data_IF_828311739930
#
_entry.id   IF_828311739930
#
_cell.length_a   1.000
_cell.length_b   1.000
_cell.length_c   1.000
_cell.angle_alpha   90.00
_cell.angle_beta   90.00
_cell.angle_gamma   90.00
#
_symmetry.space_group_name_H-M   'P 1'
#
loop_
_entity.id
_entity.type
_entity.pdbx_description
1 polymer ?
#
# COMPACT_ATOMS: atom_id res chain seq x y z
N UNK A 1 -5.44 11.81 14.18
CA UNK A 1 -4.94 11.48 15.50
C UNK A 1 -4.31 10.42 15.32
N UNK A 2 -3.18 10.12 16.19
CA UNK A 2 -2.32 8.88 16.34
C UNK A 2 -2.38 7.90 16.88
N UNK A 3 -2.56 6.66 16.37
CA UNK A 3 -2.72 5.61 17.03
C UNK A 3 -1.98 5.21 17.60
N UNK A 4 -1.73 4.32 19.35
CA UNK A 4 -1.11 3.53 19.89
C UNK A 4 -0.63 2.42 19.97
N UNK A 5 -0.24 1.69 20.09
CA UNK A 5 -0.23 0.23 21.15
C UNK A 5 1.23 -0.37 21.01
N UNK A 6 0.78 -1.42 22.18
CA UNK A 6 2.26 -2.60 22.86
C UNK A 6 1.99 -3.91 22.18
N UNK A 7 3.41 -3.94 21.37
CA UNK A 7 3.74 -5.43 21.31
C UNK A 7 3.58 -6.31 22.48
N UNK A 8 4.60 -8.07 22.25
CA UNK A 8 4.16 -8.58 23.44
C UNK A 8 5.96 -8.17 23.83
N UNK A 9 6.93 -7.61 23.23
CA UNK A 9 7.89 -7.36 23.75
C UNK A 9 8.46 -5.88 24.54
N UNK A 10 7.29 -4.97 24.38
CA UNK A 10 6.93 -4.21 25.09
C UNK A 10 7.36 -2.96 24.32
N UNK A 11 7.26 -2.58 23.02
CA UNK A 11 7.78 -1.50 22.08
C UNK A 11 6.39 -1.17 22.42
N UNK A 12 6.59 0.64 22.40
CA UNK A 12 5.31 0.94 21.89
C UNK A 12 5.44 1.60 20.49
N UNK A 13 4.59 1.09 19.46
CA UNK A 13 4.34 1.61 17.81
C UNK A 13 3.28 2.50 17.79
N UNK A 14 3.43 3.53 17.50
CA UNK A 14 2.75 4.40 16.97
C UNK A 14 2.29 4.82 15.59
N UNK A 15 1.13 4.93 14.83
CA UNK A 15 0.83 5.08 13.71
C UNK A 15 0.46 6.12 13.66
N UNK A 16 0.49 7.24 12.68
CA UNK A 16 -0.35 8.41 11.96
C UNK A 16 -0.91 8.25 10.46
N UNK A 17 -1.98 7.96 10.30
CA UNK A 17 -2.54 7.29 9.19
C UNK A 17 -2.79 8.97 8.32
N UNK A 18 -2.52 9.68 8.81
CA UNK A 18 -2.55 11.57 7.79
C UNK A 18 -0.91 12.10 8.05
N UNK A 19 -0.04 10.96 8.45
CA UNK A 19 0.92 11.61 8.25
C UNK A 19 1.70 11.61 7.06
N UNK A 20 2.61 12.96 6.49
CA UNK A 20 3.39 12.71 5.34
C UNK A 20 4.75 12.15 5.86
N UNK A 21 5.33 11.54 5.11
CA UNK A 21 6.73 11.00 5.27
C UNK A 21 6.29 9.65 5.83
N UNK A 22 7.93 9.43 7.22
CA UNK A 22 7.28 8.58 8.03
C UNK A 22 6.26 8.40 8.82
N UNK A 23 5.01 7.44 8.36
CA UNK A 23 3.79 6.94 9.47
C UNK A 23 4.20 6.15 10.53
N UNK A 24 5.13 5.67 10.87
CA UNK A 24 5.40 4.53 11.66
C UNK A 24 6.55 5.18 12.46
N UNK A 25 6.03 5.18 14.32
CA UNK A 25 7.15 5.26 15.44
C UNK A 25 7.39 4.27 16.18
N UNK A 26 8.52 3.23 16.79
CA UNK A 26 8.73 2.40 17.66
C UNK A 26 9.78 3.25 18.48
N UNK A 27 8.90 3.34 19.54
CA UNK A 27 9.98 3.81 20.50
C UNK A 27 10.62 5.14 20.34
N UNK A 28 9.65 5.57 19.82
CA UNK A 28 9.97 7.14 19.28
C UNK A 28 10.95 7.61 18.09
N UNK A 29 11.65 6.41 18.08
CA UNK A 29 12.45 6.49 16.32
C UNK A 29 11.31 6.13 15.29
N UNK A 30 11.63 6.80 13.75
CA UNK A 30 11.21 6.37 12.67
C UNK A 30 11.41 4.94 12.32
N UNK A 31 10.15 4.49 11.45
CA UNK A 31 10.07 3.17 11.18
C UNK A 31 9.78 3.38 9.48
N UNK A 32 10.33 2.51 8.55
CA UNK A 32 9.57 2.28 7.32
C UNK A 32 8.12 1.48 7.44
N UNK A 33 7.43 1.53 6.32
CA UNK A 33 6.50 0.69 6.52
C UNK A 33 6.65 -0.39 5.11
N UNK A 34 6.08 -1.61 4.88
CA UNK A 34 6.12 -2.86 4.77
C UNK A 34 5.60 -2.17 3.06
N UNK A 35 4.44 -1.64 2.88
CA UNK A 35 4.02 -1.08 1.48
C UNK A 35 4.52 0.18 0.74
N UNK A 36 6.22 0.72 1.86
CA UNK A 36 6.53 1.74 1.43
C UNK A 36 8.02 1.67 0.96
N UNK A 37 8.21 -0.42 1.57
CA UNK A 37 9.65 -0.69 1.27
C UNK A 37 9.08 -1.39 -0.61
N UNK A 38 8.00 -2.17 -0.51
CA UNK A 38 7.68 -3.00 -1.15
C UNK A 38 7.39 -2.06 -2.77
N UNK A 39 6.67 -1.05 -2.58
CA UNK A 39 5.92 0.43 -3.42
C UNK A 39 7.11 0.45 -4.08
N UNK A 40 8.35 1.03 -3.47
CA UNK A 40 9.63 1.34 -4.02
C UNK A 40 10.38 0.50 -5.27
N UNK A 41 10.16 -1.07 -5.18
CA UNK A 41 10.52 -2.11 -6.18
C UNK A 41 9.76 -2.17 -6.80
N UNK A 42 8.41 -2.96 -6.71
CA UNK A 42 7.33 -3.25 -7.45
C UNK A 42 6.77 -2.30 -8.18
N UNK A 43 6.92 -0.81 -7.59
CA UNK A 43 5.87 0.24 -8.84
C UNK A 43 6.95 0.52 -9.30
N UNK A 44 5.57 0.62 -10.66
CA UNK A 44 6.67 1.38 -12.06
C UNK A 44 6.97 2.67 -12.30
N UNK A 45 6.16 3.57 -11.09
CA UNK A 45 6.69 5.14 -11.10
C UNK A 45 7.39 5.39 -11.46
N UNK A 46 8.97 5.48 -11.41
CA UNK A 46 10.14 6.03 -11.63
C UNK A 46 10.19 6.20 -13.07
N UNK A 47 9.99 4.47 -14.07
CA UNK A 47 9.99 4.40 -14.97
C UNK A 47 9.03 4.76 -16.59
N UNK A 48 7.91 5.02 -15.66
CA UNK A 48 6.68 6.17 -16.31
C UNK A 48 6.84 7.34 -16.38
N UNK A 49 7.95 7.81 -15.12
CA UNK A 49 7.77 9.37 -14.96
C UNK A 49 8.87 9.60 -15.98
N UNK A 50 9.93 8.73 -15.73
CA UNK A 50 11.02 8.54 -17.12
C UNK A 50 10.51 8.41 -18.54
N UNK A 51 9.58 7.87 -18.84
CA UNK A 51 9.05 7.53 -20.26
C UNK A 51 8.20 8.56 -20.53
N UNK A 52 7.33 9.17 -19.30
CA UNK A 52 6.77 10.34 -19.54
C UNK A 52 7.35 12.21 -19.95
N UNK A 53 8.45 11.76 -19.18
CA UNK A 53 9.43 13.02 -19.62
C UNK A 53 10.21 12.34 -20.64
N UNK A 54 11.04 11.67 -21.25
CA UNK A 54 11.02 11.49 -22.76
C UNK A 54 10.44 12.08 -23.14
N UNK A 55 8.63 12.27 -23.27
CA UNK A 55 7.64 12.23 -24.39
C UNK A 55 8.13 13.79 -24.34
N UNK A 56 7.69 14.38 -23.39
CA UNK A 56 7.99 15.84 -23.50
C UNK A 56 9.00 16.47 -23.36
N UNK A 57 10.47 15.69 -23.31
CA UNK A 57 11.66 16.36 -23.99
C UNK A 57 11.23 16.19 -25.54
N UNK A 58 11.15 15.52 -25.55
CA UNK A 58 11.25 15.29 -27.45
C UNK A 58 10.16 16.53 -28.20
N UNK A 59 8.98 16.50 -27.70
CA UNK A 59 8.33 17.24 -28.09
C UNK A 59 8.77 18.88 -27.61
N UNK A 60 9.50 19.26 -26.59
CA UNK A 60 9.89 20.69 -26.21
C UNK A 60 11.14 20.56 -27.34
N UNK A 61 11.74 19.93 -27.75
CA UNK A 61 13.07 20.18 -28.75
C UNK A 61 11.98 19.71 -30.09
N UNK A 62 11.47 19.50 -30.66
CA UNK A 62 10.59 19.38 -32.11
C UNK A 62 10.32 20.86 -32.27
N UNK A 63 9.45 21.84 -30.82
CA UNK A 63 8.71 22.63 -31.26
C UNK A 63 9.81 23.91 -30.64
N UNK A 64 11.20 24.06 -30.56
CA UNK A 64 11.84 25.06 -30.10
C UNK A 64 11.59 26.35 -31.24
N UNK A 65 11.21 26.41 -32.18
CA UNK A 65 11.30 27.37 -33.10
C UNK A 65 10.08 28.21 -33.04
N UNK A 66 9.21 28.01 -32.60
CA UNK A 66 7.51 28.19 -33.11
C UNK A 66 7.24 28.59 -31.47
N UNK A 67 7.91 29.45 -30.97
CA UNK A 67 7.10 30.30 -29.00
C UNK A 67 5.78 30.23 -29.13
N UNK A 68 4.73 30.20 -29.80
CA UNK A 68 3.40 30.02 -29.82
C UNK A 68 3.25 28.65 -29.63
N UNK A 69 3.32 27.82 -30.65
CA UNK A 69 3.14 26.31 -30.62
C UNK A 69 3.99 26.19 -29.22
N UNK A 70 5.11 26.80 -28.94
CA UNK A 70 5.46 25.92 -28.01
C UNK A 70 4.79 26.32 -26.70
N UNK A 71 4.43 27.23 -26.18
CA UNK A 71 3.52 27.75 -25.53
C UNK A 71 1.84 26.74 -25.50
N UNK A 72 1.23 26.72 -26.21
CA UNK A 72 0.11 26.00 -26.71
C UNK A 72 0.42 24.38 -25.87
N UNK A 73 1.60 23.85 -26.60
CA UNK A 73 1.98 22.47 -26.25
C UNK A 73 2.20 22.00 -24.69
N UNK A 74 3.26 23.23 -24.28
CA UNK A 74 2.84 23.33 -22.79
C UNK A 74 2.19 23.60 -22.17
N UNK A 75 1.01 23.90 -22.40
CA UNK A 75 -0.46 24.21 -21.58
C UNK A 75 -1.44 22.39 -21.75
N UNK A 76 -1.08 22.01 -22.88
CA UNK A 76 -1.08 20.70 -23.00
C UNK A 76 -0.92 19.50 -22.25
N UNK A 77 0.86 19.68 -22.31
CA UNK A 77 1.08 18.63 -20.97
C UNK A 77 0.50 19.03 -20.05
N UNK A 78 0.72 20.01 -19.15
CA UNK A 78 0.11 20.64 -17.92
C UNK A 78 -1.17 20.36 -17.75
N UNK A 79 -1.83 20.26 -18.76
CA UNK A 79 -3.13 19.57 -18.65
C UNK A 79 -3.39 17.88 -18.40
N UNK A 80 -2.46 17.72 -19.34
CA UNK A 80 -2.28 16.38 -19.44
C UNK A 80 -1.75 15.88 -17.59
N UNK A 81 -0.84 16.10 -17.50
CA UNK A 81 -0.61 16.38 -15.93
C UNK A 81 -1.39 16.15 -15.08
N UNK A 82 -1.84 16.83 -14.86
CA UNK A 82 -3.49 17.44 -14.11
C UNK A 82 -4.07 16.57 -13.76
N UNK A 83 -4.79 15.74 -14.61
CA UNK A 83 -5.78 14.72 -15.20
C UNK A 83 -4.94 13.65 -14.82
N UNK A 84 -3.76 13.22 -15.62
CA UNK A 84 -3.10 11.94 -14.73
C UNK A 84 -3.26 11.83 -13.29
N UNK A 85 -2.81 13.04 -12.83
CA UNK A 85 -2.90 13.16 -11.30
C UNK A 85 -4.27 13.27 -10.66
N UNK A 86 -5.20 13.39 -11.13
CA UNK A 86 -6.49 13.68 -10.52
C UNK A 86 -7.11 11.86 -10.66
N UNK A 87 -6.82 11.07 -12.20
CA UNK A 87 -7.38 9.84 -11.89
C UNK A 87 -5.79 8.79 -10.94
N UNK A 88 -5.15 9.18 -10.70
CA UNK A 88 -4.19 8.73 -9.38
C UNK A 88 -5.13 9.15 -8.29
N UNK A 89 -5.08 10.25 -7.67
CA UNK A 89 -5.76 10.10 -6.64
C UNK A 89 -7.14 10.08 -6.15
N UNK A 90 -8.22 10.01 -7.00
CA UNK A 90 -8.83 9.17 -7.16
C UNK A 90 -9.52 7.84 -7.23
N UNK A 91 -8.43 7.27 -7.94
CA UNK A 91 -8.03 5.58 -7.56
C UNK A 91 -7.73 5.32 -6.45
N UNK A 92 -6.57 6.54 -5.88
CA UNK A 92 -6.57 6.23 -3.94
C UNK A 92 -7.86 6.63 -3.14
N UNK A 93 -8.44 7.85 -3.60
CA UNK A 93 -9.77 7.78 -2.55
C UNK A 93 -10.46 6.80 -2.72
N UNK A 94 -10.71 5.96 -4.01
CA UNK A 94 -12.04 4.97 -4.00
C UNK A 94 -11.43 3.70 -2.99
N UNK A 95 -10.13 3.65 -3.59
CA UNK A 95 -9.16 2.27 -2.78
C UNK A 95 -9.55 2.51 -0.77
N UNK A 96 -9.27 3.59 -0.91
CA UNK A 96 -9.48 4.59 1.25
C UNK A 96 -10.90 3.99 1.39
N UNK A 97 -11.82 4.72 0.68
CA UNK A 97 -13.26 4.66 1.44
C UNK A 97 -14.00 3.34 0.82
N UNK A 98 -13.29 1.88 0.09
CA UNK A 98 -13.72 1.00 0.37
C UNK A 98 -13.23 0.05 1.36
N UNK A 99 -11.97 0.40 1.40
CA UNK A 99 -11.22 -0.52 2.85
C UNK A 99 -12.13 0.15 4.33
N UNK A 100 -12.58 1.46 4.49
CA UNK A 100 -12.93 1.39 5.72
C UNK A 100 -14.25 1.14 5.84
N UNK A 101 -15.14 0.99 4.33
CA UNK A 101 -16.33 0.16 4.35
C UNK A 101 -16.21 -1.00 4.80
N UNK A 102 -15.42 -1.62 4.06
CA UNK A 102 -15.77 -2.48 4.73
C UNK A 102 -14.90 -3.45 5.87
N UNK A 103 -14.36 -2.65 6.32
CA UNK A 103 -13.81 -2.82 7.89
C UNK A 103 -14.69 -2.27 8.81
N UNK A 104 -15.94 -1.04 8.40
CA UNK A 104 -17.16 -0.91 9.47
C UNK A 104 -18.01 -1.90 8.89
N UNK A 105 -18.08 -2.32 8.13
CA UNK A 105 -19.33 -3.53 7.33
C UNK A 105 -18.83 -4.81 8.64
N UNK A 106 -17.72 -5.73 8.55
CA UNK A 106 -17.17 -6.30 9.30
C UNK A 106 -16.86 -6.27 10.63
N UNK A 107 -17.08 -5.15 11.30
CA UNK A 107 -16.65 -4.62 12.43
C UNK A 107 -18.41 -4.37 12.92
N UNK A 108 -19.21 -4.59 12.47
CA UNK A 108 -20.47 -4.30 12.72
C UNK A 108 -21.07 -3.13 13.00
N UNK A 109 -19.77 -2.11 12.48
CA UNK A 109 -20.30 -0.80 12.83
C UNK A 109 -21.64 0.25 11.89
N UNK A 110 -22.37 -0.77 10.98
CA UNK A 110 -23.28 -0.27 9.80
C UNK A 110 -22.62 1.15 9.06
N UNK A 111 -21.81 1.06 8.31
CA UNK A 111 -21.46 2.21 7.67
C UNK A 111 -22.58 2.72 6.62
N UNK A 112 -22.50 4.37 6.70
CA UNK A 112 -23.44 4.74 5.44
C UNK A 112 -22.89 4.49 4.07
N UNK A 113 -24.20 3.73 3.34
CA UNK A 113 -24.18 3.51 1.98
C UNK A 113 -23.64 4.43 1.23
N UNK A 114 -22.94 3.78 0.36
CA UNK A 114 -22.17 4.91 -0.43
C UNK A 114 -23.42 4.97 -1.63
N UNK A 115 -23.65 5.82 -1.86
CA UNK A 115 -24.49 6.55 -3.31
C UNK A 115 -24.10 6.90 -4.22
N UNK A 116 -22.98 6.53 -5.21
CA UNK A 116 -22.09 7.02 -6.17
C UNK A 116 -21.28 5.64 -6.30
N UNK A 117 -20.88 5.90 -7.72
CA UNK A 117 -20.41 4.51 -8.01
C UNK A 117 -19.11 4.79 -8.53
N UNK A 118 -17.68 4.15 -8.46
CA UNK A 118 -17.82 2.79 -8.08
C UNK A 118 -18.62 2.18 -7.09
N UNK A 119 -18.08 2.85 -5.73
CA UNK A 119 -18.20 2.37 -4.21
C UNK A 119 -19.50 1.41 -3.93
N UNK A 120 -20.74 1.98 -4.78
CA UNK A 120 -22.07 1.71 -4.62
C UNK A 120 -21.53 -0.10 -4.83
N UNK A 121 -21.24 0.29 -6.36
CA UNK A 121 -21.35 -1.11 -6.65
C UNK A 121 -20.40 -2.29 -6.45
N UNK A 122 -19.27 -1.93 -5.79
CA UNK A 122 -17.98 -2.50 -5.27
C UNK A 122 -18.20 -2.92 -3.52
N UNK A 123 -19.02 -1.87 -3.02
CA UNK A 123 -19.77 -2.46 -1.62
C UNK A 123 -20.96 -3.65 -1.44
N UNK A 124 -22.01 -2.91 -2.69
CA UNK A 124 -22.71 -4.21 -2.47
C UNK A 124 -22.37 -5.66 -2.86
N UNK A 125 -21.47 -5.41 -3.89
CA UNK A 125 -20.76 -6.81 -4.04
C UNK A 125 -19.69 -7.24 -3.00
N UNK A 126 -19.40 -6.75 -2.17
CA UNK A 126 -18.39 -7.45 -1.01
C UNK A 126 -19.41 -7.98 0.15
N UNK A 127 -20.46 -6.60 0.09
CA UNK A 127 -21.33 -7.73 1.32
C UNK A 127 -22.55 -8.99 0.80
N UNK A 128 -22.49 -8.91 -0.07
CA UNK A 128 -23.10 -10.53 -0.70
C UNK A 128 -21.98 -11.30 -0.64
N UNK A 129 -20.51 -11.13 -1.27
CA UNK A 129 -19.41 -12.21 -0.79
C UNK A 129 -19.08 -12.49 0.65
N UNK A 130 -19.18 -11.37 1.48
CA UNK A 130 -18.95 -11.07 2.86
C UNK A 130 -19.37 -11.94 3.57
N UNK A 131 -20.99 -12.47 3.47
CA UNK A 131 -21.90 -12.66 3.95
C UNK A 131 -21.35 -14.48 4.03
N UNK A 132 -21.18 -14.97 2.52
CA UNK A 132 -21.16 -16.00 2.22
C UNK A 132 -19.62 -16.63 3.25
N UNK A 133 -19.11 -15.96 3.31
CA UNK A 133 -18.05 -16.54 4.04
C UNK A 133 -18.02 -16.47 5.68
N UNK A 134 -17.49 -17.68 6.34
CA UNK A 134 -17.36 -17.92 8.11
C UNK A 134 -16.20 -17.28 8.63
N UNK A 135 -16.09 -16.10 8.19
CA UNK A 135 -14.93 -15.12 9.39
C UNK A 135 -14.92 -14.88 10.17
N UNK A 136 -14.61 -15.26 11.44
CA UNK A 136 -14.61 -14.94 12.39
C UNK A 136 -13.54 -13.72 12.77
N UNK A 137 -13.61 -12.03 13.12
CA UNK A 137 -13.06 -11.17 13.11
C UNK A 137 -12.02 -11.39 14.61
N UNK A 138 -10.73 -11.52 14.61
CA UNK A 138 -10.14 -11.29 15.59
C UNK A 138 -9.00 -9.70 15.91
N UNK A 139 -8.99 -9.54 14.81
CA UNK A 139 -8.37 -8.05 14.97
C UNK A 139 -8.34 -7.22 13.62
N UNK A 140 -8.83 -5.51 13.43
CA UNK A 140 -9.13 -4.74 12.04
C UNK A 140 -7.94 -3.77 12.33
N UNK A 141 -7.49 -3.25 11.12
CA UNK A 141 -6.46 -1.77 11.24
C UNK A 141 -5.07 -2.17 11.82
N UNK A 142 -4.56 -3.22 12.59
CA UNK A 142 -4.00 -2.98 13.50
C UNK A 142 -2.33 -3.29 12.79
N UNK A 143 -1.47 -2.08 13.74
CA UNK A 143 -0.30 -2.00 13.27
C UNK A 143 0.62 -3.06 13.71
N UNK A 144 1.59 -3.72 13.22
CA UNK A 144 2.25 -4.54 13.96
C UNK A 144 4.11 -4.01 13.79
N UNK A 145 4.72 -4.65 14.00
CA UNK A 145 6.37 -4.26 14.31
C UNK A 145 7.18 -5.96 14.04
N UNK A 146 8.08 -5.55 13.70
CA UNK A 146 9.12 -6.81 13.67
C UNK A 146 10.53 -6.10 14.20
N UNK A 147 10.96 -6.42 15.04
CA UNK A 147 12.39 -5.98 15.45
C UNK A 147 13.44 -6.57 14.26
N UNK A 148 13.16 -8.12 14.17
CA UNK A 148 14.45 -8.45 13.01
C UNK A 148 13.85 -8.05 11.49
N UNK A 149 12.84 -7.17 11.07
CA UNK A 149 12.88 -7.37 10.04
C UNK A 149 12.92 -5.15 9.87
N UNK A 150 13.13 -4.94 10.93
CA UNK A 150 13.15 -3.33 11.16
C UNK A 150 12.28 -2.51 10.42
N UNK A 151 10.88 -3.09 10.64
CA UNK A 151 9.62 -2.33 9.57
C UNK A 151 8.11 -2.69 10.38
N UNK A 152 7.25 -1.56 10.50
CA UNK A 152 5.69 -1.90 10.66
C UNK A 152 4.90 -1.82 9.49
N UNK A 153 3.63 -2.49 9.82
CA UNK A 153 2.48 -2.52 8.98
C UNK A 153 1.53 -3.06 9.35
N UNK A 154 0.41 -1.88 8.79
CA UNK A 154 -0.97 -1.84 9.28
C UNK A 154 -1.38 -3.44 8.32
N UNK A 155 -2.41 -4.28 9.34
CA UNK A 155 -2.98 -4.97 8.39
C UNK A 155 -4.46 -4.71 8.69
N UNK A 156 -5.04 -4.93 7.68
CA UNK A 156 -6.43 -5.00 7.32
C UNK A 156 -7.66 -5.55 8.27
N UNK A 157 -7.13 -6.94 8.32
CA UNK A 157 -7.84 -8.00 8.81
C UNK A 157 -6.86 -9.17 9.23
N UNK A 158 -7.31 -9.70 10.24
CA UNK A 158 -6.70 -10.74 11.47
C UNK A 158 -7.74 -11.60 11.39
N UNK A 159 -8.15 -12.89 10.76
CA UNK A 159 -9.63 -13.77 11.38
C UNK A 159 -9.16 -14.59 11.46
N UNK A 160 -10.10 -15.18 12.21
CA UNK A 160 -10.25 -17.33 12.62
C UNK A 160 -11.30 -18.16 11.06
N UNK A 161 -10.69 -18.79 10.66
CA UNK A 161 -11.70 -19.34 10.21
C UNK A 161 -11.64 -21.05 10.31
N UNK A 162 -12.59 -22.38 10.92
CA UNK A 162 -12.49 -23.42 11.27
C UNK A 162 -11.12 -23.87 12.42
N UNK A 163 -11.14 -22.53 13.40
CA UNK A 163 -9.87 -22.98 14.15
C UNK A 163 -8.53 -21.96 14.02
N UNK A 164 -8.79 -21.89 12.74
CA UNK A 164 -7.04 -21.42 11.97
C UNK A 164 -6.80 -19.76 12.35
N UNK A 165 -5.99 -19.24 12.26
CA UNK A 165 -5.87 -18.14 12.38
C UNK A 165 -5.09 -17.98 10.66
N UNK A 166 -5.84 -16.67 10.50
CA UNK A 166 -5.27 -16.15 8.95
C UNK A 166 -5.20 -14.56 9.00
N UNK A 167 -4.81 -13.96 7.51
CA UNK A 167 -4.44 -12.74 7.40
C UNK A 167 -5.10 -12.47 6.14
N UNK A 168 -6.17 -11.60 5.77
CA UNK A 168 -7.18 -10.60 4.75
C UNK A 168 -6.57 -9.47 5.08
N UNK A 169 -6.42 -9.13 2.87
CA UNK A 169 -5.84 -7.93 2.57
C UNK A 169 -6.98 -8.17 2.02
N UNK A 170 -7.45 -6.92 1.98
CA UNK A 170 -8.36 -5.99 0.86
C UNK A 170 -7.45 -5.18 -0.31
N UNK A 171 -7.88 -5.69 -1.61
CA UNK A 171 -7.60 -4.91 -2.66
C UNK A 171 -8.81 -4.19 -3.63
N UNK A 172 -8.37 -3.20 -4.61
CA UNK A 172 -9.51 -2.59 -5.48
C UNK A 172 -8.46 -2.45 -6.51
N UNK A 173 -7.83 -3.32 -6.99
CA UNK A 173 -7.38 -3.43 -8.37
C UNK A 173 -8.06 -4.20 -9.66
N UNK A 174 -7.21 -4.05 -10.29
CA UNK A 174 -7.95 -4.61 -11.83
C UNK A 174 -7.74 -6.07 -11.71
N UNK A 175 -6.50 -6.48 -11.04
CA UNK A 175 -6.17 -8.17 -11.05
C UNK A 175 -5.08 -8.52 -9.56
N UNK A 176 -4.81 -9.49 -9.50
CA UNK A 176 -3.91 -10.10 -8.29
C UNK A 176 -2.21 -9.80 -9.05
N UNK A 177 -1.58 -8.96 -8.28
CA UNK A 177 -0.02 -8.41 -8.62
C UNK A 177 0.83 -9.37 -7.89
N UNK A 178 2.17 -8.96 -8.37
CA UNK A 178 3.66 -10.06 -7.56
C UNK A 178 3.74 -9.28 -6.48
N UNK A 179 3.41 -8.53 -5.98
CA UNK A 179 3.23 -7.37 -4.49
C UNK A 179 2.86 -7.79 -3.62
N UNK A 180 1.54 -8.11 -3.70
CA UNK A 180 0.43 -8.71 -3.01
C UNK A 180 1.03 -10.23 -2.14
N UNK A 181 1.53 -11.16 -2.75
CA UNK A 181 2.30 -12.42 -1.84
C UNK A 181 3.51 -11.73 -1.00
N UNK A 182 4.25 -10.86 -1.39
CA UNK A 182 5.32 -10.55 -0.76
C UNK A 182 4.82 -9.72 0.54
N UNK A 183 3.83 -9.05 0.80
CA UNK A 183 3.18 -7.82 1.25
C UNK A 183 2.55 -8.99 2.24
N UNK A 184 1.65 -9.61 1.91
CA UNK A 184 1.20 -10.33 2.96
C UNK A 184 1.69 -11.40 3.74
N UNK A 185 2.84 -11.59 3.20
CA UNK A 185 3.73 -12.82 4.09
C UNK A 185 4.73 -12.11 4.79
N UNK A 186 4.89 -10.98 4.49
CA UNK A 186 5.85 -9.97 5.56
C UNK A 186 4.92 -9.54 6.70
N UNK A 187 3.48 -9.46 6.37
CA UNK A 187 2.36 -9.34 7.39
C UNK A 187 2.25 -10.05 8.03
N UNK A 188 2.29 -11.32 7.66
CA UNK A 188 2.71 -12.62 8.70
C UNK A 188 3.67 -12.63 9.35
N UNK A 189 4.64 -12.33 9.12
CA UNK A 189 5.90 -12.43 9.61
C UNK A 189 5.95 -11.22 11.14
N UNK A 190 5.31 -10.26 10.74
CA UNK A 190 5.02 -8.94 11.77
C UNK A 190 4.02 -9.49 12.91
N UNK A 191 3.04 -9.86 12.36
CA UNK A 191 1.86 -10.33 13.23
C UNK A 191 2.87 -11.34 14.37
N UNK A 192 3.47 -12.88 13.98
CA UNK A 192 3.82 -13.82 14.47
C UNK A 192 5.19 -13.05 15.62
N UNK A 193 5.98 -12.43 15.40
CA UNK A 193 6.85 -11.52 16.07
C UNK A 193 6.24 -10.72 17.34
N UNK A 194 5.45 -10.35 16.71
CA UNK A 194 4.69 -9.21 17.78
C UNK A 194 3.27 -9.98 18.68
N UNK A 195 2.74 -11.04 18.43
CA UNK A 195 2.08 -11.65 18.55
C UNK A 195 2.33 -13.16 19.51
N UNK A 196 1.36 -14.10 19.74
CA UNK A 196 1.39 -15.20 19.90
C UNK A 196 0.68 -15.86 19.22
N UNK A 197 -0.41 -15.09 18.25
CA UNK A 197 -0.83 -16.10 17.18
C UNK A 197 0.10 -16.78 16.46
N UNK A 198 -0.56 -17.66 15.91
CA UNK A 198 0.26 -18.64 14.89
C UNK A 198 -0.56 -18.51 13.42
N UNK A 199 -0.18 -18.22 12.41
CA UNK A 199 -0.75 -17.76 11.02
C UNK A 199 -0.76 -19.01 9.97
N UNK A 200 -1.93 -19.71 9.94
CA UNK A 200 -1.81 -21.09 9.36
C UNK A 200 -2.36 -20.72 7.95
N UNK A 201 -3.21 -19.42 7.34
CA UNK A 201 -3.84 -19.13 5.63
C UNK A 201 -3.18 -17.35 5.64
N UNK A 202 -3.64 -17.36 4.63
CA UNK A 202 -3.32 -15.71 3.90
C UNK A 202 -4.12 -15.80 2.37
N UNK A 203 -4.58 -14.72 2.65
CA UNK A 203 -5.41 -14.62 1.43
C UNK A 203 -5.81 -12.96 1.11
N UNK A 204 -5.74 -12.98 -0.11
CA UNK A 204 -6.65 -11.38 -0.39
C UNK A 204 -7.69 -11.74 -1.52
N UNK A 205 -8.45 -10.72 -0.67
CA UNK A 205 -9.57 -10.25 -1.53
C UNK A 205 -9.50 -9.10 -1.97
N UNK A 206 -10.14 -9.74 -3.44
CA UNK A 206 -9.73 -8.17 -4.32
C UNK A 206 -11.22 -8.08 -5.14
N UNK A 207 -11.98 -6.75 -4.63
CA UNK A 207 -12.71 -6.11 -4.68
C UNK A 207 -12.55 -4.31 -6.45
N UNK A 208 -12.89 -5.64 -7.54
CA UNK A 208 -12.53 -4.44 -8.56
C UNK A 208 -13.58 -3.16 -9.12
N UNK A 209 -12.62 -2.52 -9.01
CA UNK A 209 -13.89 -1.09 -9.48
C UNK A 209 -14.57 -1.41 -10.88
N UNK A 210 -14.06 -2.45 -11.77
CA UNK A 210 -14.93 -2.80 -13.22
C UNK A 210 -16.65 -2.96 -12.35
N UNK A 211 -17.21 -2.60 -13.01
CA UNK A 211 -18.85 -3.49 -12.38
C UNK A 211 -18.84 -4.50 -12.99
N UNK A 212 -18.18 -4.66 -14.12
CA UNK A 212 -18.66 -6.37 -14.21
C UNK A 212 -18.11 -7.55 -13.75
N UNK A 213 -17.22 -7.19 -12.96
CA UNK A 213 -16.40 -7.89 -12.35
C UNK A 213 -16.82 -8.20 -10.69
N UNK A 214 -16.78 -9.33 -10.65
CA UNK A 214 -17.21 -9.99 -9.29
C UNK A 214 -15.99 -9.31 -8.09
N UNK A 215 -15.83 -9.79 -6.60
CA UNK A 215 -15.44 -9.73 -5.91
C UNK A 215 -14.73 -11.39 -5.67
N UNK A 216 -13.59 -11.66 -5.41
CA UNK A 216 -12.71 -12.48 -5.34
C UNK A 216 -11.74 -12.46 -4.44
N UNK A 217 -11.39 -14.02 -4.28
CA UNK A 217 -10.72 -14.27 -3.19
C UNK A 217 -9.32 -15.34 -3.49
N UNK A 218 -8.09 -14.73 -3.83
CA UNK A 218 -7.10 -15.98 -3.49
C UNK A 218 -6.11 -16.12 -2.48
N UNK A 219 -6.38 -17.24 -2.19
CA UNK A 219 -5.18 -18.12 -0.90
C UNK A 219 -3.84 -18.56 -1.64
N UNK A 220 -3.19 -18.15 -0.98
CA UNK A 220 -1.45 -17.82 -1.12
C UNK A 220 -1.07 -19.02 -0.06
N UNK A 221 -0.30 -19.86 -1.15
CA UNK A 221 0.69 -20.90 0.12
C UNK A 221 1.63 -20.53 0.75
N UNK A 222 2.07 -20.31 1.91
CA UNK A 222 3.12 -19.72 2.68
C UNK A 222 4.10 -20.13 2.71
N UNK A 223 5.04 -19.52 2.32
CA UNK A 223 6.22 -19.72 1.01
C UNK A 223 7.40 -19.12 1.36
N UNK A 224 8.64 -19.19 2.02
CA UNK A 224 9.98 -18.64 2.38
C UNK A 224 10.02 -17.53 1.43
N UNK A 225 10.42 -17.89 0.03
CA UNK A 225 10.42 -17.36 -1.03
C UNK A 225 10.00 -15.71 -1.33
N UNK A 226 9.08 -15.33 -0.23
CA UNK A 226 8.54 -13.81 -0.67
C UNK A 226 8.84 -13.49 0.83
N UNK A 227 9.20 -14.06 1.50
CA UNK A 227 9.47 -13.03 2.93
C UNK A 227 11.02 -13.16 2.29
N UNK A 228 11.82 -13.54 1.92
CA UNK A 228 13.38 -13.20 0.78
C UNK A 228 13.06 -12.35 0.12
N UNK A 229 12.19 -11.98 -0.70
CA UNK A 229 12.01 -11.05 -1.63
C UNK A 229 11.70 -9.53 -0.74
N UNK A 230 10.88 -9.84 0.36
CA UNK A 230 10.72 -8.88 1.29
C UNK A 230 12.33 -8.18 1.34
N UNK A 231 13.04 -8.83 1.55
CA UNK A 231 14.00 -9.28 2.77
C UNK A 231 15.10 -8.37 1.88
N UNK A 232 15.00 -8.94 0.37
CA UNK A 232 15.97 -8.00 -0.76
C UNK A 232 15.56 -6.45 -1.40
N UNK A 233 14.08 -6.66 -1.03
CA UNK A 233 13.72 -5.27 -1.63
C UNK A 233 14.24 -4.51 0.06
N UNK A 234 14.06 -4.56 1.40
CA UNK A 234 14.28 -4.05 2.32
C UNK A 234 16.26 -3.40 2.14
N UNK A 235 16.71 -4.47 1.80
CA UNK A 235 18.04 -4.11 1.90
C UNK A 235 18.58 -3.35 0.42
N UNK A 236 18.24 -3.55 -0.42
CA UNK A 236 17.99 -2.22 -1.84
C UNK A 236 18.04 -0.97 -1.12
N UNK A 237 16.62 -0.68 -0.54
CA UNK A 237 16.31 0.33 0.44
C UNK A 237 17.05 1.09 1.17
N UNK A 238 18.23 0.13 2.06
CA UNK A 238 19.15 0.28 3.00
C UNK A 238 20.51 1.00 2.02
N UNK A 239 20.84 0.07 0.82
CA UNK A 239 21.86 0.71 0.15
C UNK A 239 21.50 2.09 -0.47
N UNK A 240 20.09 1.93 -0.98
CA UNK A 240 19.72 3.61 -1.20
C UNK A 240 19.92 4.85 -0.87
N UNK A 241 19.24 4.70 0.83
CA UNK A 241 19.65 5.24 2.11
C UNK A 241 21.27 5.70 2.18
N UNK A 242 21.93 5.14 2.46
CA UNK A 242 23.42 5.23 2.72
C UNK A 242 24.32 5.80 1.22
N UNK A 243 24.11 5.24 0.13
CA UNK A 243 24.13 6.44 -1.00
C UNK A 243 23.44 7.65 -0.79
N UNK A 244 22.27 8.12 -0.76
CA UNK A 244 21.87 9.72 -0.26
C UNK A 244 22.41 10.01 0.38
N UNK A 245 22.67 10.08 1.43
CA UNK A 245 23.60 10.72 3.08
C UNK A 245 25.05 11.03 2.25
N UNK A 246 25.52 9.54 1.58
CA UNK A 246 27.15 10.11 0.94
C UNK A 246 27.24 10.77 0.43
N UNK A 247 26.21 10.58 -0.56
CA UNK A 247 26.17 12.03 -1.34
C UNK A 247 25.54 13.39 -1.12
N UNK A 248 24.97 13.22 0.04
CA UNK A 248 24.89 14.66 0.59
C UNK A 248 26.26 15.34 0.88
N UNK A 249 26.66 14.54 1.70
CA UNK A 249 28.32 14.82 2.61
C UNK A 249 28.98 15.34 1.57
N UNK A 250 28.93 14.36 0.36
CA UNK A 250 30.15 14.91 -0.41
C UNK A 250 29.27 16.50 -1.08
N UNK A 251 28.83 16.04 -1.60
CA UNK A 251 27.98 17.82 -2.40
C UNK A 251 27.93 19.02 -1.11
N UNK A 252 27.81 18.45 0.10
CA UNK A 252 28.81 20.51 0.90
C UNK A 252 30.05 20.18 1.41
N UNK A 253 30.30 19.03 1.01
CA UNK A 253 31.92 19.17 0.98
C UNK A 253 32.82 20.60 -0.07
N UNK A 254 31.52 19.69 -1.76
CA UNK A 254 32.18 20.96 -2.89
C UNK A 254 31.54 22.06 -2.68
N UNK A 255 30.77 22.39 -1.94
CA UNK A 255 29.99 23.96 -1.77
C UNK A 255 30.92 24.90 -1.04
N UNK A 256 31.96 23.86 0.06
CA UNK A 256 32.71 25.07 0.48
C UNK A 256 34.01 25.74 -0.39
#
# INVERSE_FOLDING_TARGET
MIIKSKDKHGNIIEFNPKGRGARYTVNGLKKKGVTTIIGERFGKGALMWWAENCVFEALHQKLKHDKKAVDEVQQFIDDLRYRVKGIKENASNIGTNMHSLCEDYITGKNPVEPTTEPLKTMFNKFKKFWKKRNFEIVETEKTYYSDELDVCGTLDVLVKRKGKVGILDFKTSKDFYPDMPVQIHTYKKLVEDSTKHKIEFLAVINIPKEPVKDVSIRFFDIKPRYLKAFKACKYLSTVEEDFKKRNEEYNKLRSK
#
